data_IF_467851145323
#
_entry.id   IF_467851145323
#
_cell.length_a   1.000
_cell.length_b   1.000
_cell.length_c   1.000
_cell.angle_alpha   90.00
_cell.angle_beta   90.00
_cell.angle_gamma   90.00
#
_symmetry.space_group_name_H-M   'P 1'
#
loop_
_entity.id
_entity.type
_entity.pdbx_description
1 polymer ?
#
# COMPACT_ATOMS: atom_id res chain seq x y z
N UNK A 1 21.14 -13.28 14.62
CA UNK A 1 21.22 -11.77 13.64
C UNK A 1 20.35 -11.04 13.26
N UNK A 2 20.02 -9.70 13.17
CA UNK A 2 19.53 -9.21 11.93
C UNK A 2 19.72 -9.71 11.14
N UNK A 3 19.92 -9.45 10.05
CA UNK A 3 20.51 -9.47 8.07
C UNK A 3 21.22 -7.83 8.16
N UNK A 4 21.96 -8.22 7.28
CA UNK A 4 22.83 -6.77 7.25
C UNK A 4 22.43 -5.91 6.91
N UNK A 5 21.41 -6.04 5.63
CA UNK A 5 20.20 -4.69 5.16
C UNK A 5 19.58 -4.16 6.44
N UNK A 6 18.76 -4.85 7.14
CA UNK A 6 17.88 -4.28 7.90
C UNK A 6 18.10 -3.09 9.19
N UNK A 7 20.29 -4.51 9.50
CA UNK A 7 20.43 -3.43 10.69
C UNK A 7 21.23 -2.25 9.86
N UNK A 8 22.01 -2.15 8.75
CA UNK A 8 22.11 -0.99 7.85
C UNK A 8 21.16 -0.26 7.79
N UNK A 9 19.76 -0.13 7.21
CA UNK A 9 19.18 0.90 7.31
C UNK A 9 17.96 0.95 9.18
N UNK A 10 18.52 0.26 9.54
CA UNK A 10 17.91 0.95 10.66
C UNK A 10 18.64 2.57 11.24
N UNK A 11 19.78 2.61 10.65
CA UNK A 11 20.67 4.06 10.83
C UNK A 11 20.45 4.94 9.63
N UNK A 12 20.03 6.36 9.97
CA UNK A 12 19.73 7.26 8.96
C UNK A 12 20.27 7.75 8.00
N UNK A 13 21.87 7.45 8.13
CA UNK A 13 22.57 7.80 7.18
C UNK A 13 22.44 6.46 5.99
N UNK A 14 22.55 5.32 6.45
CA UNK A 14 21.95 4.17 5.69
C UNK A 14 21.09 4.31 5.38
N UNK A 15 19.86 4.89 5.25
CA UNK A 15 18.45 5.64 4.38
C UNK A 15 18.86 6.44 3.41
N UNK A 16 19.30 7.33 3.84
CA UNK A 16 19.78 9.19 2.92
C UNK A 16 20.72 8.31 1.62
N UNK A 17 21.91 7.38 2.09
CA UNK A 17 22.50 7.05 0.78
C UNK A 17 22.29 6.37 0.14
N UNK A 18 21.50 5.12 0.21
CA UNK A 18 20.33 4.07 -0.45
C UNK A 18 20.18 4.81 -1.80
N UNK A 19 19.73 5.76 -2.63
CA UNK A 19 19.48 6.62 -3.53
C UNK A 19 20.65 6.62 -4.32
N UNK A 20 22.37 6.80 -3.35
CA UNK A 20 23.07 6.69 -4.33
C UNK A 20 23.39 5.93 -4.65
N UNK A 21 23.22 4.99 -4.21
CA UNK A 21 23.83 3.56 -4.09
C UNK A 21 23.33 2.70 -5.09
N UNK A 22 22.41 2.92 -5.31
CA UNK A 22 21.40 2.65 -6.54
C UNK A 22 21.40 3.07 -8.09
N UNK A 23 22.21 4.07 -7.89
CA UNK A 23 22.05 4.84 -9.11
C UNK A 23 23.41 4.17 -9.56
N UNK A 24 24.83 3.13 -8.95
CA UNK A 24 25.37 2.29 -9.21
C UNK A 24 24.98 0.98 -9.65
N UNK A 25 23.63 0.35 -9.32
CA UNK A 25 23.50 -0.68 -9.60
C UNK A 25 22.90 -1.20 -11.17
N UNK A 26 23.25 -2.36 -11.56
CA UNK A 26 22.42 -2.80 -12.80
C UNK A 26 20.89 -3.26 -12.12
N UNK A 27 20.37 -2.86 -13.16
CA UNK A 27 18.55 -3.56 -12.98
C UNK A 27 18.57 -4.74 -12.36
N UNK A 28 19.38 -5.89 -12.63
CA UNK A 28 18.98 -7.20 -12.01
C UNK A 28 19.53 -6.79 -10.60
N UNK A 29 20.76 -5.99 -10.30
CA UNK A 29 21.22 -6.19 -9.13
C UNK A 29 20.14 -5.36 -8.00
N UNK A 30 19.74 -4.15 -8.31
CA UNK A 30 18.37 -3.91 -7.56
C UNK A 30 17.60 -4.57 -7.61
N UNK A 31 16.93 -5.48 -8.65
CA UNK A 31 16.07 -6.21 -8.53
C UNK A 31 16.24 -7.26 -7.18
N UNK A 32 16.90 -7.84 -7.33
CA UNK A 32 18.03 -8.75 -6.00
C UNK A 32 18.07 -8.15 -5.27
N UNK A 33 18.82 -6.75 -4.29
CA UNK A 33 18.08 -5.71 -3.66
C UNK A 33 16.75 -5.76 -3.22
N UNK A 34 15.78 -5.54 -4.07
CA UNK A 34 14.19 -5.18 -3.46
C UNK A 34 13.69 -6.23 -2.96
N UNK A 35 13.96 -7.76 -4.03
CA UNK A 35 13.64 -8.92 -3.65
C UNK A 35 14.30 -9.23 -2.17
N UNK A 36 15.56 -8.86 -1.75
CA UNK A 36 16.09 -8.94 -0.45
C UNK A 36 15.49 -8.09 0.84
N UNK A 37 14.77 -7.05 0.19
CA UNK A 37 14.57 -6.06 0.88
C UNK A 37 12.68 -6.09 1.34
N UNK A 38 11.68 -6.91 0.56
CA UNK A 38 10.68 -7.07 0.46
C UNK A 38 10.56 -8.55 1.25
N UNK A 39 11.58 -9.47 1.20
CA UNK A 39 11.55 -10.34 2.28
C UNK A 39 12.15 -10.52 3.66
N UNK A 40 12.12 -9.26 3.77
CA UNK A 40 12.76 -9.22 4.84
C UNK A 40 12.35 -7.31 6.19
N UNK A 41 10.87 -7.27 5.14
CA UNK A 41 9.95 -6.56 5.85
C UNK A 41 9.68 -6.36 7.23
N UNK A 42 9.80 -7.46 7.64
CA UNK A 42 9.42 -7.75 9.61
C UNK A 42 11.07 -7.42 10.24
N UNK A 43 12.28 -7.68 9.72
CA UNK A 43 13.74 -7.02 9.97
C UNK A 43 13.97 -5.85 9.72
N UNK A 44 12.82 -5.11 9.18
CA UNK A 44 12.98 -3.40 9.22
C UNK A 44 12.27 -2.47 10.69
N UNK A 45 13.26 -1.93 11.15
CA UNK A 45 12.63 -0.94 12.07
C UNK A 45 11.64 0.12 11.85
N UNK A 46 11.25 0.30 11.07
CA UNK A 46 10.16 0.76 10.16
C UNK A 46 9.05 0.63 9.92
N UNK A 47 8.89 -1.00 9.54
CA UNK A 47 7.78 -1.97 9.29
C UNK A 47 7.29 -2.20 10.94
N UNK A 48 7.88 -1.77 11.79
CA UNK A 48 7.08 -2.50 12.92
C UNK A 48 6.40 -1.19 13.40
N UNK A 49 6.83 0.21 12.49
CA UNK A 49 6.13 1.62 13.23
C UNK A 49 4.34 0.99 12.72
N UNK A 50 3.54 1.26 13.47
CA UNK A 50 2.07 1.45 13.36
C UNK A 50 2.06 2.61 13.00
N UNK A 51 0.82 2.92 11.78
CA UNK A 51 0.58 4.32 11.55
C UNK A 51 -0.37 5.21 12.45
N UNK A 52 -0.08 6.12 12.14
CA UNK A 52 -0.62 6.98 13.81
C UNK A 52 0.37 7.60 14.58
N UNK A 53 2.03 6.98 14.47
CA UNK A 53 2.77 6.72 15.24
C UNK A 53 4.49 7.89 14.96
N UNK A 54 4.57 8.55 15.33
CA UNK A 54 5.59 9.77 14.32
C UNK A 54 6.48 8.94 14.48
N UNK A 55 7.53 8.97 13.65
CA UNK A 55 8.88 8.48 13.53
C UNK A 55 9.69 8.85 12.23
N UNK A 56 10.84 9.46 12.82
CA UNK A 56 11.55 9.97 11.93
C UNK A 56 12.26 8.90 10.77
N UNK A 57 12.58 7.59 11.35
CA UNK A 57 13.10 6.69 10.43
C UNK A 57 12.17 6.01 9.99
N UNK A 58 11.05 6.60 9.91
CA UNK A 58 9.69 6.18 8.70
C UNK A 58 10.10 6.95 7.41
N UNK A 59 9.59 8.59 7.93
CA UNK A 59 9.68 9.62 7.05
C UNK A 59 11.01 9.80 6.09
N UNK A 60 12.46 9.12 7.09
CA UNK A 60 13.50 9.45 6.17
C UNK A 60 13.48 7.93 4.86
N UNK A 61 12.56 6.75 5.36
CA UNK A 61 12.35 5.94 4.66
C UNK A 61 11.50 6.19 3.18
N UNK A 62 10.56 6.64 3.80
CA UNK A 62 9.68 7.21 2.71
C UNK A 62 10.27 8.14 1.85
N UNK A 63 11.08 8.79 2.15
CA UNK A 63 11.40 10.13 1.86
C UNK A 63 12.71 9.65 0.25
N UNK A 64 13.62 8.87 1.24
CA UNK A 64 14.89 8.54 0.35
C UNK A 64 14.27 6.48 -0.14
N UNK A 65 14.02 5.49 0.05
CA UNK A 65 13.99 4.21 -0.24
C UNK A 65 12.71 4.22 -1.41
N UNK A 66 11.55 4.58 -0.66
CA UNK A 66 10.34 4.29 -1.24
C UNK A 66 10.25 4.84 -2.79
N UNK A 67 11.07 6.31 -3.18
CA UNK A 67 10.65 6.82 -4.57
C UNK A 67 11.80 6.25 -5.98
N UNK A 68 13.15 5.60 -5.31
CA UNK A 68 13.50 4.96 -5.98
C UNK A 68 13.40 3.72 -6.79
N UNK A 69 12.48 2.87 -5.57
CA UNK A 69 11.88 1.87 -5.81
C UNK A 69 10.73 1.75 -6.68
N UNK A 70 9.62 2.72 -6.25
CA UNK A 70 8.65 3.70 -7.11
C UNK A 70 9.16 3.78 -8.45
N UNK A 71 10.22 4.50 -8.76
CA UNK A 71 10.79 4.58 -10.29
C UNK A 71 11.16 3.27 -10.92
N UNK A 72 12.21 2.63 -10.81
CA UNK A 72 12.53 1.51 -11.06
C UNK A 72 11.01 0.22 -11.23
N UNK A 73 10.37 0.29 -10.34
CA UNK A 73 9.38 -0.80 -10.62
C UNK A 73 8.09 -0.33 -11.52
N UNK A 74 8.05 1.07 -11.63
CA UNK A 74 7.19 2.09 -12.69
C UNK A 74 7.92 1.38 -14.23
N UNK A 75 9.08 0.66 -14.75
CA UNK A 75 9.64 0.50 -15.60
C UNK A 75 9.47 -1.11 -15.83
N UNK A 76 9.03 -1.82 -15.04
CA UNK A 76 9.07 -3.58 -14.70
C UNK A 76 7.80 -4.06 -15.22
N UNK A 77 7.96 -5.27 -15.93
CA UNK A 77 6.91 -5.75 -16.72
C UNK A 77 5.85 -6.41 -15.54
N UNK A 78 5.09 -6.84 -15.67
CA UNK A 78 3.80 -7.63 -15.07
C UNK A 78 4.57 -8.48 -14.51
N UNK A 79 5.25 -9.75 -14.66
CA UNK A 79 5.78 -10.76 -13.79
C UNK A 79 6.54 -10.46 -12.82
N UNK A 80 7.69 -9.44 -13.27
CA UNK A 80 8.49 -8.93 -11.71
C UNK A 80 7.40 -8.74 -10.64
N UNK A 81 6.67 -7.83 -11.62
CA UNK A 81 5.57 -7.06 -10.31
C UNK A 81 4.72 -8.26 -9.42
N UNK A 82 4.04 -9.21 -9.88
CA UNK A 82 3.78 -10.56 -9.66
C UNK A 82 4.68 -10.72 -8.51
N UNK A 83 5.69 -11.38 -9.11
CA UNK A 83 7.09 -11.86 -8.48
C UNK A 83 6.94 -11.13 -7.17
N UNK A 84 7.89 -10.14 -7.17
CA UNK A 84 7.83 -8.79 -6.29
C UNK A 84 6.79 -9.04 -4.87
N UNK A 85 5.37 -9.21 -5.48
CA UNK A 85 3.98 -9.05 -4.73
C UNK A 85 4.41 -10.68 -3.73
N UNK A 86 3.96 -11.35 -4.83
CA UNK A 86 4.20 -12.56 -4.30
C UNK A 86 5.25 -13.04 -2.90
N UNK A 87 6.27 -12.49 -2.93
CA UNK A 87 7.58 -12.59 -1.92
C UNK A 87 7.03 -11.66 -0.75
N UNK A 88 6.13 -10.56 -0.99
CA UNK A 88 5.54 -10.19 0.30
C UNK A 88 4.03 -10.99 0.78
N UNK A 89 3.41 -11.42 -0.13
CA UNK A 89 2.20 -12.21 0.12
C UNK A 89 2.67 -13.51 1.00
N UNK A 90 3.70 -14.00 0.38
CA UNK A 90 4.62 -15.63 0.99
C UNK A 90 5.21 -15.51 2.10
N UNK A 91 5.43 -14.32 2.60
CA UNK A 91 6.48 -14.02 3.78
C UNK A 91 6.11 -13.15 5.22
N UNK A 92 4.84 -12.35 5.05
CA UNK A 92 4.60 -11.51 6.09
C UNK A 92 2.86 -11.32 6.09
N UNK A 93 2.81 -11.68 7.42
CA UNK A 93 1.60 -11.13 8.07
C UNK A 93 0.86 -9.79 7.60
N UNK A 94 -0.22 -9.86 6.63
CA UNK A 94 -0.83 -8.65 5.58
C UNK A 94 -1.41 -7.73 6.46
N UNK A 95 -2.43 -8.32 7.70
CA UNK A 95 -2.42 -7.72 8.67
C UNK A 95 -2.00 -6.57 9.80
N UNK A 96 -0.56 -7.27 9.86
CA UNK A 96 0.28 -6.41 10.19
C UNK A 96 1.31 -5.70 9.50
N UNK A 97 1.31 -6.19 8.29
CA UNK A 97 2.13 -4.95 6.95
C UNK A 97 1.05 -3.71 7.08
N UNK A 98 -0.14 -4.14 6.27
CA UNK A 98 -1.18 -3.37 6.20
C UNK A 98 -1.62 -2.20 7.92
N UNK A 99 -0.99 -2.42 8.86
CA UNK A 99 -1.09 -1.23 10.11
C UNK A 99 0.56 -0.29 9.49
N UNK A 100 1.52 -0.59 8.94
CA UNK A 100 2.57 0.43 8.84
C UNK A 100 2.38 1.40 7.69
N UNK A 101 2.73 2.64 7.45
CA UNK A 101 3.15 3.57 6.58
C UNK A 101 3.80 2.78 5.49
N UNK A 102 4.99 2.01 5.59
CA UNK A 102 5.90 1.57 4.73
C UNK A 102 5.23 0.17 4.34
N UNK A 103 4.65 -0.61 5.02
CA UNK A 103 3.85 -1.51 4.63
C UNK A 103 2.88 -1.20 3.25
N UNK A 104 1.80 -0.07 3.78
CA UNK A 104 1.15 -0.01 2.58
C UNK A 104 1.56 1.27 1.47
N UNK A 105 2.84 1.75 1.63
CA UNK A 105 3.27 2.59 0.78
C UNK A 105 3.96 1.74 -0.27
N UNK A 106 4.36 -0.03 0.06
CA UNK A 106 4.76 -1.03 -0.91
C UNK A 106 3.31 -0.99 -1.67
N UNK A 107 2.17 -2.25 -1.06
CA UNK A 107 1.31 -2.40 -1.34
C UNK A 107 0.63 -1.75 -1.88
N UNK A 108 0.74 -0.61 -2.37
CA UNK A 108 -0.43 0.11 -2.69
C UNK A 108 0.54 0.04 -4.15
N UNK A 109 1.85 1.09 -3.82
CA UNK A 109 2.47 0.77 -5.62
C UNK A 109 2.40 -0.29 -6.12
N UNK A 110 2.43 -1.13 -5.62
CA UNK A 110 2.39 -2.83 -6.73
C UNK A 110 1.09 -2.79 -7.49
N UNK A 111 0.12 -2.72 -6.26
CA UNK A 111 -1.09 -2.75 -7.01
C UNK A 111 -1.73 -1.64 -7.74
N UNK A 112 -1.20 -0.08 -7.50
CA UNK A 112 -1.27 0.73 -8.85
C UNK A 112 -0.45 0.53 -9.90
N UNK A 113 0.16 -0.29 -9.98
CA UNK A 113 1.34 -0.53 -11.01
C UNK A 113 1.02 -1.62 -11.96
N UNK A 114 0.25 -2.79 -11.08
CA UNK A 114 -0.34 -3.80 -12.04
C UNK A 114 -1.68 -3.50 -12.43
N UNK A 115 -2.27 -2.71 -12.17
CA UNK A 115 -3.48 -1.82 -12.60
C UNK A 115 -3.61 -1.27 -13.78
N UNK A 116 -2.55 -0.63 -13.89
CA UNK A 116 -1.89 0.82 -14.79
C UNK A 116 -1.46 -0.51 -15.99
N UNK A 117 -0.43 -1.49 -15.86
CA UNK A 117 -0.27 -2.38 -17.00
C UNK A 117 -1.02 -3.07 -17.52
N UNK A 118 -1.90 -3.82 -16.69
CA UNK A 118 -3.48 -4.51 -17.49
C UNK A 118 -4.65 -3.66 -18.26
N UNK A 119 -4.35 -1.84 -17.73
CA UNK A 119 -5.34 -1.26 -18.65
C UNK A 119 -4.33 -1.00 -19.72
N UNK A 120 -3.06 -0.96 -19.76
CA UNK A 120 -1.97 -0.75 -21.00
C UNK A 120 -2.67 -1.85 -22.21
N UNK A 121 -2.19 -2.83 -21.49
CA UNK A 121 -3.20 -4.17 -22.90
C UNK A 121 -2.33 -4.39 -23.84
N UNK A 122 -0.66 -3.81 -23.62
CA UNK A 122 0.40 -4.25 -24.62
C UNK A 122 0.87 -5.01 -24.76
N UNK A 123 1.24 -6.09 -24.38
CA UNK A 123 2.36 -7.27 -23.96
C UNK A 123 2.41 -7.93 -22.56
N UNK A 124 1.02 -8.09 -22.14
CA UNK A 124 0.67 -8.64 -21.01
C UNK A 124 0.11 -10.18 -21.32
N UNK A 125 0.86 -11.70 -21.12
CA UNK A 125 0.17 -12.28 -21.42
C UNK A 125 -1.13 -12.88 -20.57
N UNK A 126 -2.30 -13.86 -20.71
CA UNK A 126 -2.83 -14.08 -20.03
C UNK A 126 -2.95 -15.12 -18.87
N UNK A 127 -1.19 -15.55 -18.80
CA UNK A 127 -1.02 -16.34 -18.04
C UNK A 127 -0.35 -15.96 -16.58
N UNK A 128 0.12 -14.44 -17.42
CA UNK A 128 0.48 -13.11 -16.40
C UNK A 128 -0.94 -12.90 -15.38
N UNK A 129 -1.80 -12.49 -16.30
CA UNK A 129 -2.99 -11.72 -16.00
C UNK A 129 -3.82 -12.81 -14.91
N UNK A 130 -3.38 -14.44 -15.23
CA UNK A 130 -3.98 -15.04 -14.43
C UNK A 130 -3.50 -15.20 -12.91
N UNK A 131 -2.09 -15.23 -12.87
CA UNK A 131 -1.57 -15.01 -11.92
C UNK A 131 -1.33 -13.75 -10.83
N UNK A 132 -1.86 -12.86 -11.54
CA UNK A 132 -2.09 -11.40 -11.21
C UNK A 132 -3.51 -11.49 -10.16
N UNK A 133 -4.63 -12.09 -10.92
CA UNK A 133 -6.00 -12.40 -10.32
C UNK A 133 -5.63 -13.38 -9.22
N UNK A 134 -5.24 -14.34 -9.20
CA UNK A 134 -4.62 -15.21 -7.86
C UNK A 134 -4.14 -14.21 -6.42
N UNK A 135 -3.05 -13.66 -7.09
CA UNK A 135 -2.44 -12.38 -6.28
C UNK A 135 -3.12 -11.59 -5.54
N UNK A 136 -3.96 -10.68 -6.13
CA UNK A 136 -5.33 -10.20 -5.86
C UNK A 136 -6.17 -10.75 -4.69
N UNK A 137 -6.44 -12.15 -5.12
CA UNK A 137 -7.78 -13.20 -4.38
C UNK A 137 -7.00 -13.08 -2.88
N UNK A 138 -5.55 -13.68 -2.94
CA UNK A 138 -4.81 -14.15 -2.03
C UNK A 138 -4.94 -12.51 -0.72
N UNK A 139 -4.51 -11.67 -1.76
CA UNK A 139 -4.54 -10.00 -0.87
C UNK A 139 -5.55 -10.21 -0.02
N UNK A 140 -6.77 -10.18 -1.25
CA UNK A 140 -7.97 -9.47 -0.71
C UNK A 140 -8.19 -10.93 0.83
N UNK A 141 -8.22 -11.55 0.40
CA UNK A 141 -8.99 -12.59 1.47
C UNK A 141 -7.99 -12.82 2.62
N UNK A 142 -6.91 -12.20 2.88
CA UNK A 142 -5.49 -12.05 3.62
C UNK A 142 -6.09 -10.97 4.24
N UNK A 143 -6.97 -9.92 4.45
CA UNK A 143 -7.05 -8.86 4.97
C UNK A 143 -8.82 -8.62 4.93
N UNK A 144 -10.03 -9.50 4.81
CA UNK A 144 -11.54 -9.62 4.69
C UNK A 144 -10.82 -9.85 6.60
N UNK A 145 -12.31 -9.09 6.94
CA UNK A 145 -12.65 -8.94 8.59
C UNK A 145 -11.66 -8.02 9.22
N UNK A 146 -10.21 -7.43 8.41
CA UNK A 146 -9.58 -6.42 9.26
C UNK A 146 -9.28 -5.34 8.17
N UNK A 147 -10.13 -5.08 7.29
CA UNK A 147 -10.05 -3.65 6.60
C UNK A 147 -10.50 -2.17 7.34
N UNK A 148 -11.06 -2.00 8.42
CA UNK A 148 -11.13 -1.30 9.58
C UNK A 148 -9.99 -0.87 10.70
N UNK A 149 -9.60 -2.04 11.12
CA UNK A 149 -8.35 -2.37 11.69
C UNK A 149 -7.25 -1.99 11.21
N UNK A 150 -6.63 -1.61 9.60
CA UNK A 150 -5.87 -0.65 9.07
C UNK A 150 -5.66 0.61 9.42
N UNK A 151 -7.05 1.67 10.07
CA UNK A 151 -6.91 3.03 10.33
C UNK A 151 -6.11 2.45 12.23
N UNK A 152 -5.54 3.51 12.45
CA UNK A 152 -5.09 4.16 13.65
C UNK A 152 -6.17 4.17 14.46
N UNK A 153 -5.57 3.49 15.65
CA UNK A 153 -6.33 3.70 16.89
C UNK A 153 -6.89 5.29 17.22
N UNK A 154 -7.72 5.74 17.46
CA UNK A 154 -8.07 6.74 17.99
C UNK A 154 -7.87 7.60 19.18
N UNK A 155 -6.59 7.29 19.96
CA UNK A 155 -6.04 6.93 21.13
C UNK A 155 -4.85 8.32 20.83
N UNK A 156 -3.75 7.53 19.63
CA UNK A 156 -2.98 8.24 19.42
C UNK A 156 -2.89 9.63 18.88
N UNK A 157 -2.56 11.00 19.48
CA UNK A 157 -2.55 12.06 19.12
C UNK A 157 -2.78 11.75 17.56
N UNK A 158 -4.16 12.41 16.73
CA UNK A 158 -4.52 12.55 15.24
C UNK A 158 -3.25 13.07 14.85
N UNK A 159 -2.41 12.25 14.03
CA UNK A 159 -1.89 13.14 12.59
C UNK A 159 -2.64 12.65 11.46
N UNK A 160 -3.63 13.27 11.74
CA UNK A 160 -4.79 13.35 10.66
C UNK A 160 -4.34 12.55 8.84
N UNK A 161 -2.97 13.62 8.37
CA UNK A 161 -1.90 13.61 7.66
C UNK A 161 -2.05 11.85 7.22
N UNK A 162 -1.89 11.05 8.39
CA UNK A 162 -1.39 9.61 8.06
C UNK A 162 -2.28 8.77 7.52
N UNK A 163 -3.91 8.80 7.92
CA UNK A 163 -4.90 7.92 7.17
C UNK A 163 -4.71 8.00 5.57
N UNK A 164 -4.27 9.53 4.67
CA UNK A 164 -4.06 9.16 3.84
C UNK A 164 -3.43 7.66 3.35
N UNK A 165 -2.66 7.30 3.88
CA UNK A 165 -2.01 5.83 3.27
C UNK A 165 -2.67 4.92 3.41
N UNK A 166 -4.03 4.75 4.24
CA UNK A 166 -5.22 3.91 4.63
C UNK A 166 -5.93 3.83 2.76
N UNK A 167 -5.73 5.18 2.84
CA UNK A 167 -7.27 5.51 2.29
C UNK A 167 -6.63 5.26 0.58
N UNK A 168 -5.18 5.88 0.59
CA UNK A 168 -4.81 5.09 -0.96
C UNK A 168 -4.69 3.88 -1.28
N UNK A 169 -4.14 3.41 0.06
CA UNK A 169 -4.35 2.10 -0.42
C UNK A 169 -5.95 0.90 -0.40
N UNK A 170 -6.50 1.50 0.62
CA UNK A 170 -8.25 0.74 -0.05
C UNK A 170 -8.52 1.05 -1.66
N UNK A 171 -8.16 2.41 -2.04
CA UNK A 171 -8.79 3.06 -3.03
C UNK A 171 -7.99 1.70 -4.50
N UNK A 172 -6.76 2.19 -4.10
CA UNK A 172 -5.83 1.15 -5.12
C UNK A 172 -6.65 -0.72 -5.10
N UNK A 173 -6.66 -0.90 -3.97
CA UNK A 173 -7.62 -2.34 -3.69
C UNK A 173 -8.88 -2.17 -4.62
N UNK A 174 -9.76 -0.90 -4.49
CA UNK A 174 -10.18 -1.00 -4.46
C UNK A 174 -10.95 -0.63 -6.45
N UNK A 175 -9.80 -0.62 -6.94
CA UNK A 175 -9.65 -0.22 -8.68
C UNK A 175 -9.12 -1.99 -9.04
N UNK A 176 -8.39 -2.62 -8.15
CA UNK A 176 -8.45 -3.71 -8.68
C UNK A 176 -9.25 -4.68 -8.61
N UNK A 177 -10.64 -4.77 -8.04
CA UNK A 177 -11.60 -5.54 -7.33
C UNK A 177 -12.55 -5.14 -8.99
N UNK A 178 -12.64 -6.47 -9.34
CA UNK A 178 -13.02 -6.95 -10.33
C UNK A 178 -14.68 -7.69 -10.07
N UNK A 179 -14.97 -7.97 -8.78
CA UNK A 179 -15.88 -8.62 -8.68
C UNK A 179 -16.75 -7.62 -8.02
N UNK A 180 -17.94 -7.52 -8.22
CA UNK A 180 -19.33 -7.12 -7.03
C UNK A 180 -19.02 -7.41 -5.81
N UNK A 181 -18.72 -8.49 -5.03
CA UNK A 181 -18.42 -9.16 -3.87
C UNK A 181 -17.48 -8.45 -3.17
N UNK A 182 -16.27 -8.24 -3.81
CA UNK A 182 -15.03 -7.41 -3.31
C UNK A 182 -15.22 -5.84 -3.35
N UNK A 183 -16.28 -5.35 -3.85
CA UNK A 183 -16.39 -3.88 -3.75
C UNK A 183 -17.74 -4.19 -2.84
N UNK A 184 -18.35 -4.70 -2.56
CA UNK A 184 -19.21 -4.53 -1.38
C UNK A 184 -18.81 -4.96 -0.06
N UNK A 185 -17.62 -6.14 -0.29
CA UNK A 185 -17.32 -6.44 0.98
C UNK A 185 -16.42 -4.79 1.80
N UNK A 186 -15.45 -4.58 0.74
CA UNK A 186 -14.52 -3.66 1.30
C UNK A 186 -15.56 -1.85 1.65
N UNK A 187 -16.61 -2.08 0.97
CA UNK A 187 -17.67 -0.98 1.35
C UNK A 187 -18.25 -1.26 2.79
N UNK A 188 -18.74 -2.22 3.15
CA UNK A 188 -19.43 -2.73 3.97
C UNK A 188 -18.01 -2.38 5.51
N UNK A 189 -17.17 -3.14 5.09
CA UNK A 189 -16.14 -3.16 6.39
C UNK A 189 -15.65 -1.64 6.77
N UNK A 190 -15.64 -0.83 5.82
CA UNK A 190 -14.82 0.49 5.70
C UNK A 190 -16.01 1.64 6.22
N UNK A 191 -17.45 1.34 6.34
CA UNK A 191 -18.58 1.96 6.14
C UNK A 191 -18.69 3.14 7.13
N UNK A 192 -18.22 2.36 8.60
CA UNK A 192 -18.28 3.38 9.78
C UNK A 192 -16.90 4.47 9.51
N UNK A 193 -15.99 4.18 9.03
CA UNK A 193 -15.01 4.77 8.46
C UNK A 193 -15.20 6.38 7.58
N UNK A 194 -15.82 5.63 6.70
CA UNK A 194 -16.77 7.23 5.83
C UNK A 194 -17.69 7.91 5.99
N UNK A 195 -18.65 6.99 7.23
CA UNK A 195 -19.08 7.97 7.77
C UNK A 195 -18.64 9.22 8.67
N UNK A 196 -17.64 8.55 9.29
CA UNK A 196 -16.72 9.34 10.70
C UNK A 196 -16.18 10.47 9.86
N UNK A 197 -15.53 10.47 8.90
CA UNK A 197 -14.82 11.58 8.10
C UNK A 197 -15.55 12.18 7.27
N UNK A 198 -17.19 11.77 6.77
CA UNK A 198 -17.91 12.94 6.28
C UNK A 198 -18.88 13.59 7.06
N UNK A 199 -18.87 12.95 8.53
CA UNK A 199 -19.36 13.97 9.64
C UNK A 199 -18.05 15.07 10.54
N UNK A 200 -16.86 14.97 10.53
CA UNK A 200 -15.61 15.55 10.82
C UNK A 200 -16.10 16.56 10.09
N UNK A 201 -16.21 16.49 8.56
CA UNK A 201 -16.74 17.69 7.88
C UNK A 201 -15.03 18.24 7.43
N UNK A 202 -14.39 18.02 7.73
CA UNK A 202 -12.40 18.38 7.19
C UNK A 202 -12.20 17.82 6.03
N UNK A 203 -12.37 19.26 4.61
CA UNK A 203 -11.97 19.24 4.00
C UNK A 203 -10.93 17.67 2.95
N UNK A 204 -9.74 17.39 3.94
CA UNK A 204 -8.69 16.48 3.83
C UNK A 204 -9.37 15.02 3.91
N UNK A 205 -9.81 14.73 5.15
CA UNK A 205 -10.69 13.92 5.18
C UNK A 205 -11.65 13.21 3.97
N UNK A 206 -12.60 14.14 3.77
CA UNK A 206 -13.42 13.94 2.46
C UNK A 206 -12.76 14.11 1.38
N UNK A 207 -11.44 14.39 1.37
CA UNK A 207 -10.70 14.01 -0.30
C UNK A 207 -10.71 12.69 0.03
N UNK A 208 -10.06 12.04 0.66
CA UNK A 208 -9.51 10.69 1.22
C UNK A 208 -10.57 9.58 0.93
N UNK A 209 -12.18 10.25 1.89
CA UNK A 209 -13.03 9.63 1.28
C UNK A 209 -13.38 9.18 -0.29
N UNK A 210 -13.24 10.59 -0.68
CA UNK A 210 -13.70 10.60 -2.32
C UNK A 210 -12.72 10.16 -3.34
N UNK A 211 -11.48 9.72 -2.90
CA UNK A 211 -10.50 8.94 -3.67
C UNK A 211 -10.81 7.99 -3.75
N UNK A 212 -11.27 6.92 -2.51
CA UNK A 212 -11.68 5.46 -2.25
C UNK A 212 -13.30 5.48 -2.57
N UNK A 213 -14.16 6.38 -3.12
CA UNK A 213 -15.79 6.11 -3.18
C UNK A 213 -15.20 6.46 -4.83
N UNK A 214 -14.57 7.06 -5.70
CA UNK A 214 -14.41 7.55 -7.00
C UNK A 214 -13.95 5.70 -7.36
N UNK A 215 -13.05 5.35 -7.04
CA UNK A 215 -11.82 4.02 -7.28
C UNK A 215 -12.84 3.05 -7.39
N UNK A 216 -14.31 2.97 -6.58
CA UNK A 216 -15.44 1.78 -6.60
C UNK A 216 -16.51 2.49 -8.06
N UNK A 217 -16.24 3.66 -8.44
CA UNK A 217 -16.85 3.73 -9.58
C UNK A 217 -18.35 4.35 -8.90
N UNK A 218 -18.67 4.58 -7.80
CA UNK A 218 -19.75 5.06 -7.08
C UNK A 218 -20.26 6.14 -7.98
N UNK A 219 -19.56 7.44 -8.08
CA UNK A 219 -19.69 8.44 -8.70
C UNK A 219 -20.50 8.73 -7.08
N UNK A 220 -20.38 8.78 -6.01
CA UNK A 220 -21.24 9.50 -5.02
C UNK A 220 -20.22 10.24 -3.77
N UNK A 221 -19.74 11.56 -3.81
CA UNK A 221 -19.36 12.27 -3.13
C UNK A 221 -19.44 11.92 -1.18
N UNK A 222 -18.81 12.00 -0.54
CA UNK A 222 -18.92 12.22 0.71
C UNK A 222 -19.57 13.28 1.29
N UNK A 223 -19.75 14.60 0.58
CA UNK A 223 -20.55 15.85 0.76
C UNK A 223 -22.19 14.92 0.77
N UNK A 224 -22.63 14.60 -0.57
CA UNK A 224 -23.81 13.72 -0.85
C UNK A 224 -24.28 12.21 0.42
N UNK A 225 -22.97 12.08 1.45
CA UNK A 225 -23.41 10.83 2.33
C UNK A 225 -23.77 11.58 3.35
N UNK A 226 -23.18 13.09 3.68
CA UNK A 226 -23.47 13.79 4.84
C UNK A 226 -25.00 14.21 5.57
N UNK A 227 -25.66 13.96 4.32
CA UNK A 227 -27.16 14.23 3.98
C UNK A 227 -28.17 13.24 4.01
N UNK A 228 -27.38 12.17 4.20
CA UNK A 228 -28.48 10.82 4.79
C UNK A 228 -28.67 10.58 5.76
N UNK A 229 -30.25 10.83 5.98
CA UNK A 229 -30.57 9.99 7.70
C UNK A 229 -30.09 8.84 7.30
N UNK A 230 -29.67 8.67 8.74
CA UNK A 230 -29.30 6.99 9.25
C UNK A 230 -30.26 5.90 8.89
#
# INVERSE_FOLDING_TARGET
>A
MPHPIAYFLSYAKGKRVIPRVLRFLSPDMFLGFLTTLLARLEGLDVCNITIGRSSEAVDLFLTHIVPPIVGFISEMPLHVVNNCMRVILERHNLVWLGKSKVGLAFLTMFLSRAEILKQGGQGVGEAELGMWADIYNFLFASLHTHFESLFPAQTEVEKEGDEVFVWQFLAALAVGATTVDHQRVLLTEVRSKVLEASRKGDAKAEANVNLFLNALGLGIDASALAGMPA
#
